data_IF_145596774207
#
_entry.id   IF_145596774207
#
_cell.length_a   1.000
_cell.length_b   1.000
_cell.length_c   1.000
_cell.angle_alpha   90.00
_cell.angle_beta   90.00
_cell.angle_gamma   90.00
#
_symmetry.space_group_name_H-M   'P 1'
#
loop_
_entity.id
_entity.type
_entity.pdbx_description
1 polymer ?
#
# COMPACT_ATOMS: atom_id res chain seq x y z
N UNK A 1 -79.11 -11.16 -6.12
CA UNK A 1 -77.94 -11.89 -6.62
C UNK A 1 -77.13 -11.31 -7.27
N UNK A 2 -76.43 -10.29 -7.55
CA UNK A 2 -75.73 -9.32 -8.02
C UNK A 2 -74.53 -9.07 -7.08
N UNK A 3 -75.05 -8.74 -5.88
CA UNK A 3 -73.86 -8.88 -4.39
C UNK A 3 -73.70 -10.13 -4.07
N UNK A 4 -74.13 -11.10 -3.45
CA UNK A 4 -73.17 -12.19 -3.55
C UNK A 4 -72.33 -12.68 -4.46
N UNK A 5 -73.02 -12.65 -5.53
CA UNK A 5 -70.92 -12.74 -6.69
C UNK A 5 -70.63 -12.11 -6.31
N UNK A 6 -70.75 -11.06 -6.35
CA UNK A 6 -69.27 -9.95 -5.89
C UNK A 6 -68.52 -10.48 -4.78
N UNK A 7 -69.18 -10.78 -3.95
CA UNK A 7 -68.68 -11.58 -2.53
C UNK A 7 -67.82 -12.83 -2.62
N UNK A 8 -68.28 -13.58 -3.70
CA UNK A 8 -68.01 -14.88 -3.86
C UNK A 8 -66.78 -14.80 -4.80
N UNK A 9 -66.84 -13.79 -5.73
CA UNK A 9 -65.65 -13.15 -6.55
C UNK A 9 -64.68 -12.85 -5.81
N UNK A 10 -65.04 -11.34 -4.85
CA UNK A 10 -63.77 -11.06 -4.25
C UNK A 10 -63.04 -12.53 -3.10
N UNK A 11 -63.85 -12.96 -2.64
CA UNK A 11 -63.04 -13.99 -1.59
C UNK A 11 -62.02 -15.00 -2.69
N UNK A 12 -62.70 -14.56 -3.57
CA UNK A 12 -62.08 -16.30 -4.27
C UNK A 12 -60.36 -15.86 -5.23
N UNK A 13 -60.87 -14.51 -5.43
CA UNK A 13 -59.67 -13.87 -6.15
C UNK A 13 -58.38 -13.39 -4.52
N UNK A 14 -58.99 -13.64 -3.57
CA UNK A 14 -58.00 -12.97 -2.35
C UNK A 14 -57.44 -13.98 -2.04
N UNK A 15 -58.36 -15.68 -2.07
CA UNK A 15 -57.85 -16.76 -1.75
C UNK A 15 -56.62 -17.62 -3.04
N UNK A 16 -57.21 -17.19 -4.51
CA UNK A 16 -55.96 -17.46 -5.03
C UNK A 16 -55.26 -16.23 -4.96
N UNK A 17 -54.69 -14.79 -4.50
CA UNK A 17 -53.29 -14.28 -4.10
C UNK A 17 -52.76 -14.57 -3.17
N UNK A 18 -52.86 -15.51 -1.98
CA UNK A 18 -52.43 -15.77 -1.19
C UNK A 18 -52.02 -17.18 -1.52
N UNK A 19 -52.56 -18.10 -2.23
CA UNK A 19 -51.85 -19.05 -2.27
C UNK A 19 -50.68 -18.70 -3.50
N UNK A 20 -51.39 -18.05 -4.61
CA UNK A 20 -49.91 -17.65 -5.40
C UNK A 20 -48.72 -16.82 -4.72
N UNK A 21 -49.15 -16.48 -3.67
CA UNK A 21 -48.21 -15.70 -3.02
C UNK A 21 -47.60 -16.76 -2.42
N UNK A 22 -47.74 -17.40 -1.63
CA UNK A 22 -47.92 -18.66 -0.61
C UNK A 22 -46.69 -19.16 -1.80
N UNK A 23 -46.91 -19.77 -2.84
CA UNK A 23 -46.06 -20.58 -4.03
C UNK A 23 -44.81 -19.97 -3.80
N UNK A 24 -44.90 -18.37 -5.04
CA UNK A 24 -43.81 -17.58 -4.90
C UNK A 24 -42.88 -17.57 -4.12
N UNK A 25 -43.37 -17.25 -2.46
CA UNK A 25 -42.62 -17.34 -1.36
C UNK A 25 -41.75 -18.85 -0.97
N UNK A 26 -42.29 -19.70 -1.10
CA UNK A 26 -42.02 -21.48 -1.28
C UNK A 26 -40.80 -21.50 -2.17
N UNK A 27 -41.31 -21.13 -3.53
CA UNK A 27 -40.22 -21.31 -4.56
C UNK A 27 -38.97 -20.65 -4.45
N UNK A 28 -38.68 -19.20 -4.24
CA UNK A 28 -37.72 -18.42 -4.24
C UNK A 28 -36.84 -18.87 -2.50
N UNK A 29 -37.10 -19.92 -1.74
CA UNK A 29 -36.34 -20.43 -0.84
C UNK A 29 -35.63 -21.80 -1.10
N UNK A 30 -35.96 -22.24 -2.71
CA UNK A 30 -34.98 -23.49 -3.15
C UNK A 30 -33.91 -23.09 -4.14
N UNK A 31 -33.58 -22.30 -4.78
CA UNK A 31 -33.14 -21.43 -5.20
C UNK A 31 -31.62 -21.90 -4.66
N UNK A 32 -30.26 -22.91 -5.08
CA UNK A 32 -29.33 -23.17 -4.90
C UNK A 32 -28.50 -21.86 -5.41
N UNK A 33 -26.98 -21.65 -4.96
CA UNK A 33 -26.28 -20.91 -5.03
C UNK A 33 -25.48 -21.72 -6.85
N UNK A 34 -25.88 -21.60 -7.72
CA UNK A 34 -24.92 -21.92 -9.03
C UNK A 34 -23.54 -21.74 -8.86
N UNK A 35 -22.29 -20.97 -8.42
CA UNK A 35 -21.31 -20.26 -8.24
C UNK A 35 -21.48 -18.66 -7.75
N UNK A 36 -19.67 -19.12 -7.17
CA UNK A 36 -18.96 -17.97 -7.41
C UNK A 36 -18.40 -16.93 -8.88
N UNK A 37 -18.49 -15.84 -8.54
CA UNK A 37 -17.68 -15.06 -9.83
C UNK A 37 -16.89 -14.41 -8.78
N UNK A 38 -15.54 -14.32 -9.06
CA UNK A 38 -14.65 -13.38 -8.69
C UNK A 38 -14.46 -12.49 -9.33
N UNK A 39 -14.17 -10.87 -9.37
CA UNK A 39 -13.44 -10.23 -9.99
C UNK A 39 -12.98 -9.64 -9.25
N UNK A 40 -11.50 -9.36 -9.18
CA UNK A 40 -10.53 -8.06 -8.56
C UNK A 40 -10.32 -6.87 -9.46
N UNK A 41 -10.82 -5.93 -9.46
CA UNK A 41 -10.48 -4.66 -10.27
C UNK A 41 -9.85 -3.74 -9.19
N UNK A 42 -8.78 -2.40 -10.32
CA UNK A 42 -8.83 -1.72 -9.49
C UNK A 42 -7.49 -0.93 -10.51
N UNK A 43 -7.21 -0.10 -10.18
CA UNK A 43 -5.91 1.13 -10.92
C UNK A 43 -4.34 0.59 -10.90
N UNK A 44 -4.00 -0.61 -9.74
CA UNK A 44 -2.91 -0.95 -9.55
C UNK A 44 -2.37 -2.11 -10.95
N UNK A 45 -1.34 -1.56 -11.81
CA UNK A 45 -0.58 -2.38 -12.52
C UNK A 45 -0.45 -3.83 -11.74
N UNK A 46 -0.05 -3.96 -10.44
CA UNK A 46 -0.08 -5.56 -9.76
C UNK A 46 -0.93 -5.59 -9.07
N UNK A 47 -2.35 -5.75 -9.08
CA UNK A 47 -2.71 -5.63 -7.61
C UNK A 47 -2.43 -6.57 -6.07
N UNK A 48 -2.42 -6.14 -5.04
CA UNK A 48 -1.71 -7.09 -3.89
C UNK A 48 -2.71 -8.24 -4.16
N UNK A 49 -3.89 -8.77 -4.46
CA UNK A 49 -4.35 -9.75 -4.58
C UNK A 49 -5.00 -10.06 -5.78
N UNK A 50 -5.12 -11.32 -5.65
CA UNK A 50 -5.52 -12.56 -7.21
C UNK A 50 -7.08 -12.90 -6.91
N UNK A 51 -7.39 -12.89 -7.68
CA UNK A 51 -9.13 -13.96 -8.07
C UNK A 51 -8.73 -14.84 -6.91
N UNK A 52 -7.53 -15.89 -7.54
CA UNK A 52 -7.23 -17.40 -7.11
C UNK A 52 -7.10 -17.33 -5.61
N UNK A 53 -6.44 -16.23 -5.16
CA UNK A 53 -6.30 -16.16 -3.65
C UNK A 53 -7.30 -16.59 -3.03
N UNK A 54 -8.04 -15.06 -3.10
CA UNK A 54 -9.42 -14.94 -2.72
C UNK A 54 -10.22 -15.72 -3.35
N UNK A 55 -10.23 -16.57 -4.32
CA UNK A 55 -10.59 -17.95 -4.13
C UNK A 55 -10.88 -19.07 -3.08
N UNK A 56 -9.27 -19.34 -2.75
CA UNK A 56 -8.69 -19.99 -1.56
C UNK A 56 -9.23 -19.47 -0.66
N UNK A 57 -9.26 -18.01 0.26
CA UNK A 57 -9.81 -17.64 0.80
C UNK A 57 -11.55 -18.13 1.43
N UNK A 58 -12.21 -18.15 0.38
CA UNK A 58 -13.46 -18.34 0.28
C UNK A 58 -13.32 -20.14 0.22
N UNK A 59 -12.88 -21.03 0.14
CA UNK A 59 -12.86 -22.23 0.01
C UNK A 59 -12.27 -23.07 1.47
N UNK A 60 -11.40 -21.73 1.79
CA UNK A 60 -10.72 -22.28 3.39
C UNK A 60 -12.58 -21.70 4.41
N UNK A 61 -13.58 -21.08 4.19
CA UNK A 61 -14.67 -20.79 4.64
C UNK A 61 -15.34 -22.07 4.63
N UNK A 62 -16.18 -22.31 6.34
CA UNK A 62 -16.76 -23.69 6.50
C UNK A 62 -18.25 -24.13 5.42
N UNK A 63 -18.46 -23.12 4.36
CA UNK A 63 -19.68 -22.77 3.49
C UNK A 63 -19.33 -22.66 2.25
N UNK A 64 -18.84 -23.77 1.41
CA UNK A 64 -18.50 -23.95 0.10
C UNK A 64 -20.47 -23.46 -0.48
N UNK A 65 -20.29 -21.96 -0.58
CA UNK A 65 -21.69 -21.16 -1.06
C UNK A 65 -22.00 -21.93 -2.59
N UNK A 66 -21.14 -22.51 -3.21
CA UNK A 66 -21.90 -23.50 -4.19
C UNK A 66 -22.36 -24.29 -4.04
N UNK A 67 -23.59 -24.60 -4.49
CA UNK A 67 -25.10 -25.28 -4.11
C UNK A 67 -25.85 -25.47 -3.07
N UNK A 68 -25.29 -24.08 -1.69
CA UNK A 68 -26.38 -23.84 -0.31
C UNK A 68 -27.26 -23.37 -1.32
N UNK A 69 -28.63 -23.52 -0.18
CA UNK A 69 -29.42 -22.76 -0.26
C UNK A 69 -29.31 -21.30 -0.53
N UNK A 70 -29.78 -20.22 -1.18
CA UNK A 70 -29.47 -18.64 -1.27
C UNK A 70 -30.44 -18.11 -0.35
N UNK A 71 -31.11 -18.71 0.29
CA UNK A 71 -31.46 -18.33 1.67
C UNK A 71 -30.48 -18.11 3.00
N UNK A 72 -29.91 -19.30 3.25
CA UNK A 72 -28.63 -19.84 3.91
C UNK A 72 -27.37 -18.66 3.91
N UNK A 73 -26.63 -18.13 2.48
CA UNK A 73 -26.14 -17.50 2.01
C UNK A 73 -26.17 -15.90 2.68
N UNK A 74 -25.32 -15.56 3.74
CA UNK A 74 -25.60 -13.91 3.89
C UNK A 74 -24.92 -13.43 3.12
N UNK A 75 -24.83 -12.61 2.37
CA UNK A 75 -23.83 -11.30 1.32
C UNK A 75 -23.12 -10.33 2.58
N UNK A 76 -23.89 -10.17 3.09
CA UNK A 76 -23.04 -8.77 4.57
C UNK A 76 -21.89 -9.80 5.49
N UNK A 77 -22.11 -11.33 5.64
CA UNK A 77 -21.17 -11.82 6.44
C UNK A 77 -20.25 -12.02 5.23
N UNK A 78 -20.21 -12.70 4.28
CA UNK A 78 -19.10 -12.85 3.22
C UNK A 78 -18.31 -11.96 3.12
N UNK A 79 -18.79 -10.50 3.06
CA UNK A 79 -18.33 -9.48 2.74
C UNK A 79 -17.55 -8.41 4.25
N UNK A 80 -17.55 -9.41 5.15
CA UNK A 80 -17.51 -8.81 6.10
C UNK A 80 -15.99 -9.87 6.70
N UNK A 81 -15.99 -11.07 6.02
CA UNK A 81 -14.70 -11.82 6.32
C UNK A 81 -14.19 -11.41 5.31
N UNK A 82 -14.28 -11.02 3.77
CA UNK A 82 -13.76 -10.80 2.84
C UNK A 82 -12.36 -9.82 3.43
N UNK A 83 -13.38 -8.41 3.76
CA UNK A 83 -12.72 -7.48 4.12
C UNK A 83 -12.12 -7.21 5.32
N UNK A 84 -11.74 -8.67 6.20
CA UNK A 84 -10.71 -8.86 6.77
C UNK A 84 -9.21 -9.02 6.31
N UNK A 85 -9.55 -9.73 5.45
CA UNK A 85 -8.29 -9.71 4.37
C UNK A 85 -7.29 -8.44 4.39
N UNK A 86 -6.01 -8.39 5.05
CA UNK A 86 -5.17 -7.24 4.78
C UNK A 86 -5.19 -6.61 3.34
N UNK A 87 -5.04 -7.12 2.45
CA UNK A 87 -4.74 -7.00 1.12
C UNK A 87 -6.45 -6.23 0.44
N UNK A 88 -6.96 -6.17 0.95
CA UNK A 88 -8.20 -5.50 0.47
C UNK A 88 -8.91 -4.55 0.90
N UNK A 89 -9.26 -3.27 0.34
CA UNK A 89 -9.52 -2.05 0.19
C UNK A 89 -10.91 -1.93 0.62
N UNK A 90 -12.11 -2.67 -0.41
CA UNK A 90 -13.35 -2.18 -0.34
C UNK A 90 -13.49 -4.19 -1.18
N UNK A 91 -14.69 -4.15 -0.88
CA UNK A 91 -15.53 -5.65 -1.22
C UNK A 91 -17.11 -5.49 -1.98
N UNK A 92 -17.53 -5.91 -2.66
CA UNK A 92 -18.94 -5.77 -3.31
C UNK A 92 -19.44 -7.03 -3.43
N UNK A 93 -20.62 -7.45 -2.95
CA UNK A 93 -21.24 -9.36 -2.82
C UNK A 93 -22.80 -8.83 -3.47
N UNK A 94 -22.90 -9.44 -4.53
CA UNK A 94 -24.03 -9.05 -5.19
C UNK A 94 -24.30 -10.70 -5.47
N UNK A 95 -25.88 -10.80 -4.88
CA UNK A 95 -26.19 -12.21 -5.58
C UNK A 95 -27.68 -11.70 -6.39
N UNK A 96 -27.74 -12.60 -7.30
CA UNK A 96 -28.12 -12.55 -9.00
C UNK A 96 -29.43 -13.47 -8.66
N UNK A 97 -30.35 -13.17 -9.34
CA UNK A 97 -31.46 -13.43 -9.55
C UNK A 97 -31.78 -14.80 -10.00
N UNK A 98 -30.57 -15.50 -10.92
CA UNK A 98 -30.10 -16.78 -11.51
C UNK A 98 -29.49 -17.73 -10.25
N UNK A 99 -29.26 -17.27 -9.34
CA UNK A 99 -28.79 -18.00 -8.19
C UNK A 99 -27.00 -17.69 -8.01
N UNK A 100 -26.46 -16.74 -9.09
CA UNK A 100 -24.96 -16.99 -9.21
C UNK A 100 -24.87 -15.74 -8.05
N UNK A 101 -23.46 -15.45 -7.42
CA UNK A 101 -23.17 -14.84 -6.48
C UNK A 101 -21.60 -13.91 -7.49
N UNK A 102 -21.97 -13.25 -7.57
CA UNK A 102 -20.59 -11.83 -8.18
C UNK A 102 -20.02 -10.87 -6.84
N UNK A 103 -18.57 -11.72 -6.76
CA UNK A 103 -17.47 -10.96 -5.62
C UNK A 103 -16.65 -9.76 -6.32
N UNK A 104 -16.96 -8.48 -6.21
CA UNK A 104 -16.18 -7.61 -6.66
C UNK A 104 -15.34 -6.93 -5.75
N UNK A 105 -14.00 -7.57 -5.76
CA UNK A 105 -12.65 -7.10 -4.57
C UNK A 105 -11.95 -6.00 -4.85
N UNK A 106 -11.79 -4.99 -4.36
CA UNK A 106 -10.69 -3.49 -4.52
C UNK A 106 -9.61 -4.23 -4.09
N UNK A 107 -8.34 -4.26 -4.23
CA UNK A 107 -7.41 -4.51 -3.70
C UNK A 107 -6.62 -3.04 -3.51
N UNK A 108 -6.14 -3.09 -2.44
CA UNK A 108 -5.27 -2.00 -1.62
C UNK A 108 -4.42 -1.56 -2.23
N UNK A 109 -4.89 0.19 -2.63
CA UNK A 109 -3.89 0.76 -3.78
C UNK A 109 -2.58 1.80 -2.27
N UNK A 110 -1.45 1.06 -2.44
CA UNK A 110 -0.47 1.26 -1.43
C UNK A 110 -0.02 2.91 -2.01
N UNK A 111 0.26 3.86 -0.90
CA UNK A 111 0.37 5.61 -1.31
C UNK A 111 2.27 5.66 -0.51
N UNK A 112 2.22 4.70 -0.03
CA UNK A 112 4.20 4.26 0.85
C UNK A 112 4.42 3.16 1.11
N UNK A 113 5.76 2.73 0.98
CA UNK A 113 6.58 1.82 1.84
C UNK A 113 6.57 2.29 3.18
N UNK A 114 6.62 1.60 4.60
CA UNK A 114 7.23 2.24 5.50
C UNK A 114 8.06 1.12 6.40
N UNK A 115 9.48 1.33 6.80
CA UNK A 115 10.44 0.78 7.52
C UNK A 115 10.69 0.96 8.32
N UNK A 116 10.12 0.05 9.56
CA UNK A 116 10.15 0.71 11.22
C UNK A 116 10.86 -0.72 11.96
N UNK A 117 12.23 -0.10 11.89
CA UNK A 117 13.29 -1.08 12.33
C UNK A 117 13.24 -2.19 11.39
N UNK A 118 12.67 -3.41 11.45
CA UNK A 118 12.72 -4.49 11.14
C UNK A 118 12.17 -5.16 10.05
N UNK A 119 11.28 -4.20 10.16
CA UNK A 119 9.59 -4.42 9.35
C UNK A 119 9.72 -3.44 8.05
N UNK A 120 9.07 -4.22 6.92
CA UNK A 120 8.38 -3.23 6.20
C UNK A 120 7.04 -3.65 6.01
N UNK A 121 6.01 -2.43 5.48
CA UNK A 121 4.76 -2.79 5.43
C UNK A 121 4.62 -1.56 4.26
N UNK A 122 3.36 -1.98 3.47
CA UNK A 122 2.75 -0.87 2.82
C UNK A 122 1.70 0.14 3.69
N UNK A 123 1.27 1.27 2.85
CA UNK A 123 0.15 1.74 3.96
C UNK A 123 -0.81 2.24 2.49
N UNK A 124 -2.24 2.50 2.65
CA UNK A 124 -2.67 3.51 1.95
C UNK A 124 -3.26 4.84 2.26
N UNK A 125 -3.92 5.12 1.16
CA UNK A 125 -4.62 6.32 1.72
C UNK A 125 -5.02 6.85 3.05
N UNK A 126 -5.81 5.79 3.39
CA UNK A 126 -6.62 5.70 4.80
C UNK A 126 -5.94 5.61 6.11
N UNK A 127 -4.19 5.03 6.00
CA UNK A 127 -3.51 4.10 6.98
C UNK A 127 -3.74 2.83 7.09
N UNK A 128 -4.40 2.30 5.94
CA UNK A 128 -4.45 0.74 6.37
C UNK A 128 -2.86 0.23 5.68
N UNK A 129 -2.70 -1.19 6.70
CA UNK A 129 -0.83 -1.29 6.50
C UNK A 129 -1.32 -2.42 6.15
N UNK A 130 -0.70 -3.10 5.05
CA UNK A 130 -0.55 -4.37 4.69
C UNK A 130 1.37 -4.68 4.53
N UNK A 131 1.29 -5.53 4.59
CA UNK A 131 2.70 -6.61 5.13
C UNK A 131 3.42 -6.38 3.36
N UNK A 132 4.49 -6.08 3.73
CA UNK A 132 5.80 -6.14 2.13
C UNK A 132 5.96 -7.89 2.14
N UNK A 133 5.86 -8.13 0.91
CA UNK A 133 6.07 -9.40 0.73
C UNK A 133 6.82 -9.34 -0.81
N UNK A 134 7.92 -10.26 -0.79
CA UNK A 134 9.10 -10.53 -2.22
C UNK A 134 8.06 -10.30 -3.38
N UNK A 135 6.98 -10.90 -3.12
CA UNK A 135 5.89 -10.93 -4.48
C UNK A 135 4.79 -10.00 -4.68
N UNK A 136 4.78 -8.94 -3.73
CA UNK A 136 4.33 -7.94 -4.49
C UNK A 136 5.29 -6.17 -4.03
N UNK A 137 5.50 -5.50 -5.34
CA UNK A 137 5.89 -4.59 -5.12
C UNK A 137 5.48 -3.38 -5.38
N UNK A 138 5.21 -2.67 -5.12
CA UNK A 138 4.77 -0.98 -5.92
C UNK A 138 5.82 -0.34 -5.89
N UNK A 139 5.77 0.40 -7.05
CA UNK A 139 6.92 1.92 -6.83
C UNK A 139 6.03 3.33 -6.26
N UNK A 140 6.29 2.89 -4.71
CA UNK A 140 5.89 4.23 -4.03
C UNK A 140 6.68 4.71 -3.33
N UNK A 141 7.00 6.32 -2.88
CA UNK A 141 7.91 6.44 -1.39
C UNK A 141 8.50 5.77 -0.65
N UNK A 142 9.21 5.91 -0.21
CA UNK A 142 9.95 5.43 1.13
C UNK A 142 9.43 5.91 2.19
N UNK A 143 9.41 5.64 3.12
CA UNK A 143 9.62 6.02 4.26
C UNK A 143 10.54 5.44 5.45
N UNK A 144 11.35 5.64 5.89
CA UNK A 144 12.51 5.50 6.92
C UNK A 144 12.77 6.31 7.74
N UNK A 145 13.24 6.01 8.93
CA UNK A 145 13.48 6.53 10.27
C UNK A 145 12.85 6.42 11.29
N UNK A 146 13.40 6.96 12.50
CA UNK A 146 13.53 6.07 14.05
C UNK A 146 12.10 7.19 14.41
N UNK A 147 11.02 5.73 14.42
CA UNK A 147 9.69 6.07 15.48
C UNK A 147 9.66 5.72 16.45
N UNK A 148 9.38 6.16 17.43
CA UNK A 148 9.58 5.58 18.52
C UNK A 148 8.27 5.26 19.54
N UNK A 149 8.60 3.59 19.55
CA UNK A 149 7.41 3.05 20.06
C UNK A 149 6.17 3.46 21.07
N UNK A 150 7.10 4.21 22.10
CA UNK A 150 6.39 4.81 23.32
C UNK A 150 5.70 5.91 22.88
N UNK A 151 6.04 7.18 21.38
CA UNK A 151 5.51 7.94 21.24
C UNK A 151 4.15 7.71 20.31
N UNK A 152 2.92 7.54 20.91
CA UNK A 152 2.08 7.27 20.51
C UNK A 152 1.53 8.51 19.38
N UNK A 153 1.85 9.65 19.23
CA UNK A 153 1.25 11.29 18.90
C UNK A 153 2.38 11.05 17.31
N UNK A 154 3.69 10.52 17.46
CA UNK A 154 4.33 10.47 16.33
C UNK A 154 4.76 9.07 16.41
N UNK A 155 3.81 8.86 14.74
CA UNK A 155 4.06 7.54 14.20
C UNK A 155 4.41 7.36 12.49
N UNK A 156 4.34 6.29 11.93
CA UNK A 156 4.83 6.59 10.15
C UNK A 156 3.40 7.12 9.72
N UNK A 157 2.36 6.68 10.23
CA UNK A 157 1.02 7.00 9.78
C UNK A 157 0.62 9.11 10.24
N UNK A 158 1.58 9.04 10.99
CA UNK A 158 1.36 10.97 11.42
C UNK A 158 1.91 11.42 9.92
N UNK A 159 2.92 10.38 9.09
CA UNK A 159 3.10 11.52 7.67
C UNK A 159 1.85 11.34 6.29
N UNK A 160 0.80 10.47 6.76
CA UNK A 160 -0.17 10.72 5.72
C UNK A 160 -0.55 11.85 5.17
N UNK A 161 -0.69 12.81 5.60
CA UNK A 161 -0.85 13.88 5.15
C UNK A 161 0.06 14.50 4.05
N UNK A 162 1.12 14.46 4.34
CA UNK A 162 2.79 14.88 3.55
C UNK A 162 2.38 13.79 2.40
N UNK A 163 2.61 12.32 2.51
CA UNK A 163 2.27 11.04 1.48
C UNK A 163 1.12 11.93 0.29
N UNK A 164 0.29 11.86 0.94
CA UNK A 164 -1.65 12.38 -0.02
C UNK A 164 -0.85 13.41 -0.70
N UNK A 165 -0.38 14.44 -0.01
CA UNK A 165 0.26 15.86 -0.95
C UNK A 165 1.24 15.14 -1.64
N UNK A 166 2.47 15.01 -1.82
CA UNK A 166 2.81 14.01 -2.82
C UNK A 166 2.44 13.29 -4.02
N UNK A 167 1.92 12.51 -3.15
CA UNK A 167 1.23 11.85 -4.52
C UNK A 167 0.06 12.44 -5.33
N UNK A 168 -0.76 13.88 -4.67
CA UNK A 168 -1.78 14.41 -5.61
C UNK A 168 -1.26 15.45 -6.65
N UNK A 169 -0.01 15.56 -6.45
CA UNK A 169 0.81 16.42 -7.55
C UNK A 169 2.30 15.64 -8.26
N UNK A 170 1.57 15.70 -9.17
CA UNK A 170 2.00 14.76 -10.34
C UNK A 170 3.46 15.21 -10.07
N UNK A 171 4.28 16.68 -9.89
CA UNK A 171 5.44 16.90 -10.25
C UNK A 171 6.60 16.41 -9.23
N UNK A 172 5.76 16.06 -7.66
CA UNK A 172 6.33 15.79 -6.28
C UNK A 172 6.38 14.96 -5.85
N UNK A 173 5.08 13.66 -7.06
CA UNK A 173 4.87 12.19 -7.10
C UNK A 173 6.24 11.61 -7.86
N UNK A 174 6.64 12.34 -8.49
CA UNK A 174 7.65 11.57 -9.43
C UNK A 174 9.19 11.81 -9.17
N UNK A 175 9.16 12.82 -8.41
CA UNK A 175 10.33 13.93 -7.80
C UNK A 175 10.60 12.98 -6.46
N UNK A 176 9.51 12.82 -5.31
CA UNK A 176 10.33 12.58 -4.38
C UNK A 176 9.92 11.47 -4.02
N UNK A 177 11.26 10.08 -3.83
CA UNK A 177 11.74 8.68 -3.88
C UNK A 177 11.22 8.70 -2.50
N UNK A 178 11.98 9.34 -1.30
CA UNK A 178 11.87 9.19 -0.08
C UNK A 178 11.90 10.22 1.13
N UNK A 179 11.54 9.75 2.24
CA UNK A 179 10.77 10.02 3.24
C UNK A 179 11.82 10.23 4.57
N UNK A 180 12.66 10.85 4.61
CA UNK A 180 13.62 10.48 6.04
C UNK A 180 13.05 10.85 7.03
N UNK A 181 13.28 10.51 8.22
CA UNK A 181 12.28 11.15 9.39
C UNK A 181 13.43 10.97 10.63
N UNK A 182 14.01 11.90 11.09
CA UNK A 182 14.92 11.45 11.71
C UNK A 182 13.97 12.35 13.14
N UNK A 183 13.42 13.34 13.72
CA UNK A 183 12.32 13.28 14.47
C UNK A 183 11.25 13.87 14.18
N UNK A 184 9.67 14.34 14.72
CA UNK A 184 8.38 15.00 14.05
C UNK A 184 8.91 16.36 13.78
N UNK A 185 9.83 17.21 13.82
CA UNK A 185 10.30 18.34 13.33
C UNK A 185 11.26 18.29 12.35
N UNK A 186 11.80 17.16 11.86
CA UNK A 186 13.08 17.11 11.46
C UNK A 186 12.80 16.17 9.92
N UNK A 187 11.90 16.59 9.26
CA UNK A 187 11.68 15.52 8.02
C UNK A 187 12.45 15.63 7.08
N UNK A 188 12.46 15.28 6.17
CA UNK A 188 13.75 14.94 5.08
C UNK A 188 13.43 14.14 3.85
N UNK A 189 12.85 15.27 2.99
CA UNK A 189 12.75 14.64 1.54
C UNK A 189 13.85 14.45 0.70
N UNK A 190 14.19 13.01 0.21
CA UNK A 190 15.01 12.79 -1.15
C UNK A 190 14.55 12.88 -2.11
N UNK A 191 14.76 13.72 -3.15
CA UNK A 191 14.56 13.68 -4.15
C UNK A 191 15.56 12.88 -5.21
N UNK A 192 15.06 12.45 -6.69
CA UNK A 192 15.32 11.39 -7.93
C UNK A 192 16.35 11.73 -8.04
N UNK A 193 17.28 13.13 -8.03
CA UNK A 193 17.81 13.90 -8.27
C UNK A 193 19.30 13.37 -7.76
N UNK A 194 19.32 12.94 -6.64
CA UNK A 194 20.49 12.78 -5.38
C UNK A 194 21.42 13.17 -5.39
N UNK A 195 21.14 14.77 -5.41
CA UNK A 195 22.05 15.77 -5.28
C UNK A 195 22.10 16.30 -4.37
N UNK A 196 20.96 16.98 -3.65
CA UNK A 196 20.79 17.42 -1.92
C UNK A 196 19.23 17.04 -1.74
N UNK A 197 19.29 17.02 -0.36
CA UNK A 197 17.90 17.07 0.32
C UNK A 197 17.46 17.94 0.82
N UNK A 198 15.92 17.68 0.82
CA UNK A 198 15.04 18.51 1.14
C UNK A 198 14.69 18.60 2.80
N UNK A 199 15.04 19.20 3.78
CA UNK A 199 13.82 20.02 4.87
C UNK A 199 13.27 20.52 5.31
N UNK A 200 12.04 19.62 5.22
CA UNK A 200 10.41 20.27 5.66
C UNK A 200 10.36 20.57 7.15
N UNK A 201 10.82 20.14 7.96
CA UNK A 201 10.43 20.34 9.22
C UNK A 201 9.67 19.50 9.64
N UNK A 202 8.63 20.20 9.55
CA UNK A 202 6.87 19.07 10.39
C UNK A 202 6.49 19.61 9.23
N UNK A 203 5.04 18.56 9.09
CA UNK A 203 4.15 18.05 7.98
C UNK A 203 3.11 19.56 8.30
N UNK A 204 3.40 20.44 9.03
CA UNK A 204 2.73 21.68 9.10
C UNK A 204 3.08 22.29 7.74
N UNK A 205 1.47 23.46 7.02
CA UNK A 205 2.38 24.12 6.12
C UNK A 205 2.45 24.09 4.41
N UNK A 206 2.08 22.80 4.45
CA UNK A 206 3.04 22.05 3.12
C UNK A 206 2.91 23.04 2.05
N UNK A 207 1.30 23.67 2.03
CA UNK A 207 1.62 24.60 0.55
C UNK A 207 2.24 25.67 0.44
N UNK A 208 2.74 26.41 1.30
CA UNK A 208 3.09 27.58 1.59
C UNK A 208 5.10 26.77 1.39
N UNK A 209 5.39 25.68 1.91
CA UNK A 209 6.93 25.12 1.99
C UNK A 209 7.03 24.61 0.76
N UNK A 210 6.02 23.93 -0.10
CA UNK A 210 6.07 23.61 -1.44
C UNK A 210 6.32 24.24 -2.20
N UNK A 211 5.18 25.46 -2.03
CA UNK A 211 5.36 26.66 -2.98
C UNK A 211 6.33 27.02 -3.34
N UNK A 212 7.07 27.44 -2.19
CA UNK A 212 8.39 28.05 -1.75
C UNK A 212 9.53 27.38 -2.33
N UNK A 213 9.75 25.86 -2.43
CA UNK A 213 10.07 24.73 -2.50
C UNK A 213 10.34 24.99 -4.55
N UNK A 214 9.58 25.07 -4.47
CA UNK A 214 9.34 25.23 -6.34
C UNK A 214 9.87 26.01 -7.18
N UNK A 215 9.80 27.25 -6.25
CA UNK A 215 9.78 28.44 -6.85
C UNK A 215 11.92 28.65 -6.71
N UNK A 216 12.47 27.73 -5.77
CA UNK A 216 13.91 27.58 -5.51
C UNK A 216 14.30 27.07 -6.60
N UNK A 217 13.61 25.48 -7.13
CA UNK A 217 13.88 24.56 -8.03
C UNK A 217 13.72 25.53 -10.08
N UNK A 218 12.65 26.35 -9.77
CA UNK A 218 12.27 27.19 -11.11
C UNK A 218 13.40 28.52 -11.32
N UNK A 219 13.73 28.69 -9.86
CA UNK A 219 14.57 30.46 -10.07
C UNK A 219 15.97 29.93 -9.91
N UNK A 220 16.20 29.14 -8.70
CA UNK A 220 17.62 29.45 -8.43
C UNK A 220 18.45 28.26 -8.53
N UNK A 221 18.34 27.25 -9.12
CA UNK A 221 18.88 25.77 -9.37
C UNK A 221 19.54 26.11 -10.55
N UNK A 222 18.58 26.45 -11.68
CA UNK A 222 18.88 26.72 -12.81
C UNK A 222 20.42 27.65 -13.26
N UNK A 223 20.50 28.51 -12.42
CA UNK A 223 21.25 29.81 -12.52
C UNK A 223 22.32 29.11 -11.79
N UNK A 224 21.98 28.09 -10.39
CA UNK A 224 23.62 28.17 -9.78
C UNK A 224 24.03 26.99 -9.35
N UNK A 225 23.81 25.68 -10.15
CA UNK A 225 23.58 24.39 -10.77
C UNK A 225 23.04 23.85 -9.56
N UNK A 226 22.66 22.15 -9.20
CA UNK A 226 21.91 21.50 -9.20
C UNK A 226 22.82 21.37 -8.07
N UNK A 227 24.23 20.62 -8.14
CA UNK A 227 25.27 20.26 -7.44
C UNK A 227 25.58 21.41 -6.38
N UNK A 228 25.42 22.49 -6.77
CA UNK A 228 25.73 23.58 -5.99
C UNK A 228 25.15 23.80 -4.37
N UNK A 229 24.23 22.68 -3.44
CA UNK A 229 23.56 22.44 -2.31
C UNK A 229 23.94 21.07 -1.78
N UNK A 230 24.02 20.87 -1.03
CA UNK A 230 23.64 19.51 0.01
C UNK A 230 22.68 19.82 0.41
N UNK A 231 21.76 20.68 1.19
CA UNK A 231 20.44 20.56 2.06
C UNK A 231 19.81 22.05 1.43
N UNK A 232 18.37 21.65 0.97
CA UNK A 232 17.53 22.56 0.98
C UNK A 232 16.02 23.12 2.21
N UNK A 233 16.34 24.05 3.09
CA UNK A 233 15.47 23.45 4.12
C UNK A 233 14.35 24.76 3.25
N UNK A 234 13.09 24.33 3.77
CA UNK A 234 12.08 25.33 3.87
C UNK A 234 11.10 25.03 5.16
N UNK A 235 11.81 25.22 6.48
CA UNK A 235 11.13 25.06 7.52
C UNK A 235 10.49 25.68 8.03
N UNK A 236 11.65 26.70 7.98
CA UNK A 236 11.50 28.22 8.38
C UNK A 236 10.30 28.93 7.75
N UNK A 237 9.74 29.81 8.47
CA UNK A 237 8.33 30.49 8.10
C UNK A 237 9.53 31.55 6.82
N UNK A 238 8.95 31.83 5.80
CA UNK A 238 9.02 32.44 4.80
C UNK A 238 10.63 32.50 4.18
N UNK A 239 10.75 31.49 4.40
CA UNK A 239 12.56 31.21 3.95
C UNK A 239 12.72 30.11 3.45
N UNK A 240 13.77 30.16 2.27
CA UNK A 240 14.65 29.20 1.87
C UNK A 240 16.08 28.85 2.38
N UNK A 241 16.51 28.18 3.37
CA UNK A 241 17.74 28.35 3.40
C UNK A 241 18.86 26.89 2.97
N UNK A 242 19.57 27.61 1.75
CA UNK A 242 20.21 26.34 1.19
C UNK A 242 21.67 26.16 1.48
N UNK A 243 22.03 25.26 2.39
CA UNK A 243 24.04 24.72 2.69
C UNK A 243 24.54 24.27 1.68
N UNK A 244 25.45 24.82 1.32
CA UNK A 244 26.50 24.80 0.11
C UNK A 244 27.05 23.13 0.53
N UNK A 245 27.50 22.68 -0.70
CA UNK A 245 28.10 21.39 -0.85
C UNK A 245 29.40 21.43 -0.33
N UNK A 246 29.82 20.80 0.66
CA UNK A 246 31.46 20.60 0.79
C UNK A 246 31.95 20.31 -0.26
N UNK A 247 33.73 20.61 -0.45
CA UNK A 247 34.20 20.01 -1.47
C UNK A 247 34.54 18.77 -0.55
N UNK A 248 35.06 17.41 -2.09
CA UNK A 248 35.29 15.86 -1.24
C UNK A 248 33.93 15.30 -0.08
N UNK A 249 32.88 15.75 -0.29
CA UNK A 249 32.24 14.90 0.43
C UNK A 249 31.14 14.42 -0.15
N UNK A 250 30.36 13.19 -0.16
CA UNK A 250 29.61 12.69 -1.12
C UNK A 250 28.32 13.36 -0.76
N UNK A 251 27.00 13.38 -1.70
CA UNK A 251 25.73 14.55 -1.62
C UNK A 251 25.39 13.59 -0.25
N UNK A 252 24.32 14.24 0.35
CA UNK A 252 23.78 14.35 1.44
C UNK A 252 22.46 13.22 0.76
N UNK A 253 21.98 12.80 -0.24
CA UNK A 253 21.05 12.19 -0.69
C UNK A 253 21.91 10.71 -0.75
N UNK A 254 22.52 10.59 -1.12
CA UNK A 254 23.42 9.56 -1.76
C UNK A 254 23.61 8.60 -0.07
N UNK A 255 24.41 9.08 0.41
CA UNK A 255 24.00 8.27 1.88
C UNK A 255 22.96 8.15 3.04
N UNK A 256 21.76 8.74 2.21
CA UNK A 256 20.43 8.57 2.77
C UNK A 256 19.71 6.97 2.14
N UNK A 257 20.07 7.22 0.91
CA UNK A 257 19.47 5.82 -0.22
C UNK A 257 20.99 4.43 0.68
N UNK A 258 21.82 4.51 0.78
CA UNK A 258 23.11 3.95 1.14
C UNK A 258 21.96 3.09 2.89
N UNK A 259 21.91 3.85 3.32
CA UNK A 259 20.83 3.61 5.01
C UNK A 259 19.82 2.68 4.00
N UNK A 260 18.77 2.92 3.08
CA UNK A 260 18.05 2.29 2.84
C UNK A 260 18.01 0.75 2.05
N UNK A 261 19.36 0.93 1.25
CA UNK A 261 19.57 -0.46 0.25
C UNK A 261 19.78 -1.65 1.52
N UNK A 262 20.24 -0.98 2.62
CA UNK A 262 20.80 -1.97 4.15
C UNK A 262 19.52 -2.07 4.55
N UNK A 263 18.51 -1.60 4.52
CA UNK A 263 17.50 -1.58 5.10
C UNK A 263 16.63 -2.30 4.96
N UNK A 264 16.27 -2.33 3.02
CA UNK A 264 15.35 -3.07 2.11
C UNK A 264 15.84 -4.67 2.01
N UNK A 265 17.20 -4.68 2.04
CA UNK A 265 18.29 -6.14 1.94
C UNK A 265 17.81 -6.88 3.10
N UNK A 266 18.19 -6.56 4.39
CA UNK A 266 17.42 -6.79 5.79
C UNK A 266 15.93 -7.39 5.60
N UNK A 267 15.31 -6.25 4.85
CA UNK A 267 13.54 -7.09 5.59
C UNK A 267 13.43 -8.13 4.01
N UNK A 268 14.06 -8.05 2.77
CA UNK A 268 13.52 -8.87 2.19
C UNK A 268 13.60 -10.30 2.32
N UNK A 269 15.26 -10.82 3.16
CA UNK A 269 15.28 -11.78 3.89
C UNK A 269 14.68 -12.33 4.57
N UNK A 270 13.94 -11.35 5.42
CA UNK A 270 13.08 -11.51 6.74
C UNK A 270 11.82 -12.07 6.60
N UNK A 271 11.33 -11.49 5.33
CA UNK A 271 10.10 -11.90 4.61
C UNK A 271 9.68 -13.44 4.07
N UNK A 272 11.12 -13.59 3.67
CA UNK A 272 11.21 -14.79 3.04
C UNK A 272 10.50 -16.33 4.43
N UNK A 273 10.12 -16.94 4.45
CA UNK A 273 10.02 -17.77 5.42
C UNK A 273 10.93 -19.00 5.31
N UNK A 274 12.32 -18.64 5.40
CA UNK A 274 13.57 -19.84 5.61
C UNK A 274 13.44 -19.91 7.05
N UNK A 275 13.06 -21.23 7.23
CA UNK A 275 13.05 -22.06 8.29
C UNK A 275 14.76 -21.88 9.02
N UNK A 276 14.30 -21.12 10.25
CA UNK A 276 16.51 -21.43 11.01
C UNK A 276 16.78 -22.88 10.75
N UNK A 277 18.05 -22.65 9.62
CA UNK A 277 18.74 -24.31 9.48
C UNK A 277 18.91 -24.32 8.48
N UNK A 278 18.54 -23.88 7.13
CA UNK A 278 18.63 -24.19 5.94
C UNK A 278 20.09 -23.35 5.43
N UNK A 279 20.78 -23.77 5.24
CA UNK A 279 22.13 -23.53 4.86
C UNK A 279 22.06 -23.99 2.89
N UNK A 280 22.43 -22.41 2.42
CA UNK A 280 21.86 -22.33 0.56
C UNK A 280 23.39 -23.32 0.58
N UNK A 281 23.39 -24.36 -0.35
CA UNK A 281 24.94 -25.00 -0.46
C UNK A 281 25.27 -23.87 -2.28
N UNK A 282 26.33 -23.35 -1.98
CA UNK A 282 27.08 -22.57 -3.06
C UNK A 282 27.02 -21.34 -3.09
N UNK A 283 27.92 -20.37 -1.81
CA UNK A 283 29.02 -19.25 -2.44
C UNK A 283 30.72 -19.76 -1.95
N UNK A 284 31.29 -20.63 -2.77
CA UNK A 284 32.96 -20.74 -2.58
C UNK A 284 33.37 -19.15 -2.19
N UNK A 285 33.87 -19.17 -0.96
CA UNK A 285 34.67 -17.58 -0.75
C UNK A 285 35.84 -17.98 -1.96
N UNK A 286 35.56 -17.36 -2.43
CA UNK A 286 37.23 -17.14 -3.41
C UNK A 286 38.42 -16.32 -2.65
N UNK A 287 38.96 -17.15 -1.82
CA UNK A 287 40.06 -17.01 -1.15
C UNK A 287 41.34 -16.21 -2.48
N UNK A 288 41.15 -14.99 -2.16
CA UNK A 288 42.46 -14.51 -3.12
C UNK A 288 43.31 -14.52 -2.05
N UNK A 289 44.79 -15.31 -2.57
CA UNK A 289 45.88 -15.46 -1.90
C UNK A 289 46.15 -14.07 -2.09
N UNK A 290 47.06 -13.56 -0.82
CA UNK A 290 48.33 -12.60 -0.91
C UNK A 290 49.50 -12.05 -1.90
N UNK A 291 49.20 -11.28 -2.80
CA UNK A 291 50.59 -10.88 -3.33
C UNK A 291 51.34 -10.45 -2.97
N UNK A 292 52.81 -11.49 -3.11
CA UNK A 292 53.76 -11.06 -2.30
C UNK A 292 54.79 -9.69 -2.53
N UNK A 293 54.63 -8.76 -1.50
CA UNK A 293 55.41 -7.38 -1.76
C UNK A 293 56.39 -8.06 -2.51
N UNK A 294 56.43 -6.60 -3.66
CA UNK A 294 58.03 -6.50 -4.43
C UNK A 294 59.06 -5.92 -3.94
N UNK A 295 60.17 -7.23 -3.76
CA UNK A 295 61.69 -6.29 -2.93
C UNK A 295 62.31 -5.16 -3.61
N UNK A 296 62.59 -4.10 -2.97
CA UNK A 296 63.19 -3.49 -3.78
C UNK A 296 64.89 -3.68 -3.99
N UNK A 297 65.05 -3.72 -4.96
CA UNK A 297 66.59 -4.18 -5.30
C UNK A 297 67.13 -2.70 -5.06
N UNK A 298 68.10 -2.49 -4.53
CA UNK A 298 69.18 -1.52 -4.50
C UNK A 298 70.51 -1.93 -4.97
N UNK A 299 70.37 -1.00 -6.49
CA UNK A 299 71.73 -0.66 -7.23
C UNK A 299 73.29 -0.06 -6.73
N UNK A 300 73.87 -0.60 -6.68
CA UNK A 300 75.04 0.39 -6.43
C UNK A 300 75.15 1.28 -7.33
#
# INVERSE_FOLDING_TARGET
MTKTLRIISTLLLIAYLAVATAMAVRDSGTDRCRGIEITVGGEAKTPFVTAAELARELDSLPAHAAGMPLDEINPQSLRKRLMEVDKIEDVSVVTYTDGSIHISATPIIPVARVFDGNSSYYVNRAGKRVEATARYHSDVPVIAGHFNPADSLFTPLSLLPLINYINNDSVWRSFITMIKVDSPRDIILVPTIREHVVNIGSTARLDDKFSRLRRFYKEVLPVKGWEMYDTVSVKWNGQVVATRRKKNVAPAAMTVYDDEEAVDTGTMLAGDNVAPGQTIPGREAHNEKPIPAATKRTAN
#
